data_IF_582245694272
#
_entry.id   IF_582245694272
#
_cell.length_a   1.000
_cell.length_b   1.000
_cell.length_c   1.000
_cell.angle_alpha   90.00
_cell.angle_beta   90.00
_cell.angle_gamma   90.00
#
_symmetry.space_group_name_H-M   'P 1'
#
loop_
_entity.id
_entity.type
_entity.pdbx_description
1 polymer ?
#
# COMPACT_ATOMS: atom_id res chain seq x y z
N UNK A 1 -18.10 20.51 -17.20
CA UNK A 1 -16.36 20.90 -17.31
C UNK A 1 -16.87 20.90 -15.73
N UNK A 2 -15.26 19.88 -15.10
CA UNK A 2 -14.86 19.66 -13.94
C UNK A 2 -14.28 21.26 -13.15
N UNK A 3 -14.43 22.12 -12.09
CA UNK A 3 -14.14 23.00 -11.52
C UNK A 3 -12.49 23.33 -10.95
N UNK A 4 -12.02 24.68 -11.35
CA UNK A 4 -10.39 24.56 -11.16
C UNK A 4 -10.16 24.98 -9.71
N UNK A 5 -10.94 24.38 -8.48
CA UNK A 5 -10.70 23.95 -7.41
C UNK A 5 -9.96 22.68 -6.92
N UNK A 6 -10.47 21.40 -7.76
CA UNK A 6 -9.55 20.33 -7.93
C UNK A 6 -8.67 19.98 -8.41
N UNK A 7 -7.38 21.28 -8.33
CA UNK A 7 -6.35 21.13 -9.25
C UNK A 7 -5.23 20.79 -7.64
N UNK A 8 -4.00 19.90 -7.38
CA UNK A 8 -3.07 19.69 -6.46
C UNK A 8 -2.44 19.34 -5.19
N UNK A 9 -3.46 18.93 -4.93
CA UNK A 9 -3.08 17.67 -3.73
C UNK A 9 -2.60 16.68 -4.87
N UNK A 10 -1.23 16.42 -4.78
CA UNK A 10 -0.19 15.10 -5.13
C UNK A 10 -1.05 13.68 -4.67
N UNK A 11 -1.76 13.35 -5.77
CA UNK A 11 -2.82 12.32 -4.86
C UNK A 11 -1.86 10.75 -4.93
N UNK A 12 -1.73 10.95 -3.34
CA UNK A 12 -0.53 9.95 -3.03
C UNK A 12 -1.23 8.61 -3.50
N UNK A 13 -0.40 7.42 -3.67
CA UNK A 13 -1.01 6.42 -4.08
C UNK A 13 -0.43 5.19 -2.91
N UNK A 14 -1.65 4.63 -2.26
CA UNK A 14 -0.78 3.66 -1.57
C UNK A 14 -1.03 2.01 -2.10
N UNK A 15 0.10 1.28 -1.74
CA UNK A 15 -0.19 -0.29 -2.10
C UNK A 15 0.11 -0.92 -1.30
N UNK A 16 -0.78 -1.89 -0.85
CA UNK A 16 -0.72 -2.76 0.47
C UNK A 16 -0.76 -4.14 -0.09
N UNK A 17 0.59 -4.95 0.41
CA UNK A 17 0.33 -5.87 0.18
C UNK A 17 0.45 -6.91 1.31
N UNK A 18 -0.38 -8.11 1.52
CA UNK A 18 -0.46 -8.81 2.79
C UNK A 18 -0.08 -9.99 2.24
N UNK A 19 1.17 -10.84 2.86
CA UNK A 19 1.33 -12.21 2.50
C UNK A 19 0.91 -12.85 4.11
N UNK A 20 0.89 -14.00 3.90
CA UNK A 20 1.13 -14.88 5.47
C UNK A 20 1.86 -14.47 6.55
N UNK A 21 3.49 -14.41 6.57
CA UNK A 21 4.23 -13.61 7.31
C UNK A 21 4.51 -12.08 7.39
N UNK A 22 4.20 -11.52 6.44
CA UNK A 22 4.44 -9.67 6.41
C UNK A 22 3.55 -9.19 5.78
N UNK A 23 2.96 -7.76 6.13
CA UNK A 23 2.45 -6.45 5.72
C UNK A 23 3.39 -5.97 5.36
N UNK A 24 2.92 -5.36 3.99
CA UNK A 24 3.64 -4.33 3.66
C UNK A 24 3.24 -3.16 3.05
N UNK A 25 3.29 -1.42 3.59
CA UNK A 25 2.74 -0.31 2.55
C UNK A 25 4.02 0.49 1.78
N UNK A 26 3.85 0.58 0.66
CA UNK A 26 4.00 1.39 -0.07
C UNK A 26 3.28 2.76 -0.24
N UNK A 27 3.72 4.04 -0.27
CA UNK A 27 3.49 5.01 -0.82
C UNK A 27 3.86 5.37 -2.60
N UNK A 28 3.35 5.61 -3.25
CA UNK A 28 3.97 6.25 -3.87
C UNK A 28 3.49 7.74 -4.55
N UNK A 29 4.52 8.49 -5.01
CA UNK A 29 3.78 10.15 -5.26
C UNK A 29 2.83 10.18 -6.66
N UNK A 30 2.09 9.46 -6.73
CA UNK A 30 0.92 9.35 -8.04
C UNK A 30 0.72 8.45 -8.70
N UNK A 31 0.18 8.26 -9.29
CA UNK A 31 -0.48 7.18 -10.56
C UNK A 31 0.26 7.71 -11.93
N UNK A 32 1.37 7.05 -12.14
CA UNK A 32 2.21 7.78 -13.23
C UNK A 32 2.84 6.89 -14.04
N UNK A 33 3.55 7.32 -15.30
CA UNK A 33 4.02 6.00 -15.74
C UNK A 33 5.17 5.38 -14.92
N UNK A 34 5.86 6.05 -14.42
CA UNK A 34 7.15 5.99 -13.53
C UNK A 34 6.80 6.74 -11.67
N UNK A 35 5.95 6.09 -10.72
CA UNK A 35 5.77 6.23 -9.60
C UNK A 35 6.84 6.45 -8.45
N UNK A 36 7.55 7.61 -8.18
CA UNK A 36 8.56 7.11 -6.91
C UNK A 36 8.28 6.91 -6.00
N UNK A 37 8.67 5.68 -4.99
CA UNK A 37 8.04 5.34 -3.82
C UNK A 37 8.53 6.76 -2.79
N UNK A 38 7.83 7.34 -2.07
CA UNK A 38 7.95 8.25 -0.98
C UNK A 38 8.00 7.57 0.75
N UNK A 39 7.08 6.55 0.83
CA UNK A 39 7.52 5.48 1.92
C UNK A 39 7.17 3.96 1.66
N UNK A 40 7.96 3.11 2.53
CA UNK A 40 7.94 1.74 2.16
C UNK A 40 8.39 1.08 3.29
N UNK A 41 7.46 0.46 4.19
CA UNK A 41 7.46 0.10 5.37
C UNK A 41 6.75 -1.59 5.39
N UNK A 42 7.71 -2.66 6.20
CA UNK A 42 7.14 -3.92 5.99
C UNK A 42 7.49 -4.26 7.58
N UNK A 43 6.20 -4.71 8.30
CA UNK A 43 5.59 -5.23 9.56
C UNK A 43 5.38 -7.14 9.10
N UNK A 44 6.27 -7.50 10.36
CA UNK A 44 6.21 -9.16 10.31
C UNK A 44 5.19 -9.37 11.34
N UNK A 45 4.05 -9.98 10.82
CA UNK A 45 2.65 -10.50 11.33
C UNK A 45 2.45 -11.73 11.69
N UNK A 46 2.92 -12.44 11.29
CA UNK A 46 2.66 -13.78 11.76
C UNK A 46 1.74 -14.44 10.67
N UNK A 47 0.83 -14.22 9.98
CA UNK A 47 -0.60 -14.16 9.59
C UNK A 47 -0.52 -15.84 9.01
N UNK A 48 0.32 -15.95 8.75
CA UNK A 48 -0.14 -17.82 8.39
C UNK A 48 0.20 -18.66 9.44
N UNK A 49 0.63 -18.69 10.54
CA UNK A 49 0.61 -19.49 12.32
C UNK A 49 -0.86 -19.36 12.77
N UNK A 50 -1.27 -18.33 12.05
CA UNK A 50 -2.94 -18.10 12.40
C UNK A 50 -3.49 -19.41 11.65
N UNK A 51 -3.16 -19.12 10.27
CA UNK A 51 -3.91 -20.11 9.44
C UNK A 51 -4.06 -21.33 9.74
N UNK A 52 -2.32 -21.98 10.38
CA UNK A 52 -1.99 -23.19 10.23
C UNK A 52 -3.01 -23.65 11.55
N UNK A 53 -2.67 -22.85 12.56
CA UNK A 53 -3.54 -22.93 14.17
C UNK A 53 -4.89 -23.06 13.96
N UNK A 54 -5.80 -22.52 12.74
CA UNK A 54 -6.95 -22.71 12.59
C UNK A 54 -7.19 -23.93 12.11
N UNK A 55 -6.54 -24.36 11.36
CA UNK A 55 -6.95 -25.95 10.72
C UNK A 55 -7.42 -25.60 8.94
N UNK A 56 -6.82 -25.67 8.06
CA UNK A 56 -7.24 -26.23 6.91
C UNK A 56 -7.50 -27.51 6.49
#
# INVERSE_FOLDING_TARGET
MPSPAAQNSAELVGVIDTGSNSVRLVVYDGLRRTPIPLFNEKVFCGLGESVLATGG
#
